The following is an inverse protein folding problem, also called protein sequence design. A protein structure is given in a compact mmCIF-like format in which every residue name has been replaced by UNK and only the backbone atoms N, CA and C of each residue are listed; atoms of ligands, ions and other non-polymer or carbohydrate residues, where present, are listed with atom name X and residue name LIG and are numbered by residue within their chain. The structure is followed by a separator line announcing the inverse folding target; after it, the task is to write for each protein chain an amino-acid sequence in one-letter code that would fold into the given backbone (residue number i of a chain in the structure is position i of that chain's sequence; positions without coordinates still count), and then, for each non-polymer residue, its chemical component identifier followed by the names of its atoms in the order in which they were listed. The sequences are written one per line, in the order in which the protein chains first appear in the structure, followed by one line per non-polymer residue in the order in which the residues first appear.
data_IF_046576384106
#
_entry.id   IF_046576384106
#
_cell.length_a   1.000
_cell.length_b   1.000
_cell.length_c   1.000
_cell.angle_alpha   90.00
_cell.angle_beta   90.00
_cell.angle_gamma   90.00
#
_symmetry.space_group_name_H-M   'P 1'
#
loop_
_entity.id
_entity.type
_entity.pdbx_description
1 polymer ?
#
# COMPACT_ATOMS: atom_id res chain seq x y z
N UNK A 1 26.15 24.20 -68.98
CA UNK A 1 25.87 22.94 -69.03
C UNK A 1 26.02 22.23 -67.54
N UNK A 2 24.47 22.86 -66.35
CA UNK A 2 23.95 22.56 -65.78
C UNK A 2 23.78 21.09 -65.06
N UNK A 3 24.69 20.62 -64.30
CA UNK A 3 24.05 19.08 -63.93
C UNK A 3 23.29 19.18 -62.72
N UNK A 4 21.67 19.13 -63.08
CA UNK A 4 21.07 18.63 -61.42
C UNK A 4 21.07 17.10 -61.05
N UNK A 5 21.02 17.65 -59.76
CA UNK A 5 21.18 16.37 -58.63
C UNK A 5 19.49 15.83 -58.76
N UNK A 6 19.66 14.34 -58.59
CA UNK A 6 18.03 14.37 -58.31
C UNK A 6 17.53 14.33 -56.50
N UNK A 7 16.61 14.90 -56.96
CA UNK A 7 15.98 15.09 -55.49
C UNK A 7 16.03 13.48 -54.94
N UNK A 8 16.10 13.76 -53.40
CA UNK A 8 15.93 11.87 -53.01
C UNK A 8 14.72 12.56 -52.34
N UNK A 9 14.01 11.70 -52.52
CA UNK A 9 12.51 11.70 -51.96
C UNK A 9 12.21 11.17 -50.55
N UNK A 10 12.17 12.21 -49.75
CA UNK A 10 12.16 11.69 -47.97
C UNK A 10 10.78 11.16 -47.43
N UNK A 11 10.50 10.04 -47.89
CA UNK A 11 9.54 9.23 -47.75
C UNK A 11 9.86 8.10 -47.82
N UNK A 12 11.13 7.70 -48.36
CA UNK A 12 11.35 6.12 -48.39
C UNK A 12 12.37 6.07 -47.26
N UNK A 13 12.18 5.32 -46.08
CA UNK A 13 12.88 4.75 -45.14
C UNK A 13 12.34 3.29 -45.52
N UNK A 14 13.29 2.57 -46.09
CA UNK A 14 13.33 1.30 -46.01
C UNK A 14 14.15 0.90 -44.97
N UNK A 15 13.84 -0.03 -44.33
CA UNK A 15 13.62 -0.93 -42.97
C UNK A 15 14.92 -1.58 -43.65
N UNK A 16 16.11 -1.66 -43.06
CA UNK A 16 17.76 -2.20 -43.16
C UNK A 16 17.32 -3.54 -43.92
N UNK A 17 16.76 -4.42 -43.02
CA UNK A 17 16.57 -5.45 -42.49
C UNK A 17 15.23 -6.12 -42.87
N UNK A 18 14.28 -7.17 -43.17
CA UNK A 18 13.05 -7.23 -43.03
C UNK A 18 13.60 -9.16 -42.38
N UNK A 19 12.90 -8.98 -41.55
CA UNK A 19 12.85 -10.21 -41.02
C UNK A 19 11.49 -10.98 -40.71
N UNK A 20 11.55 -12.63 -41.22
CA UNK A 20 9.74 -12.91 -40.71
C UNK A 20 10.24 -13.99 -39.83
N UNK A 21 8.99 -12.66 -38.53
CA UNK A 21 8.93 -13.39 -37.19
C UNK A 21 7.81 -14.16 -37.43
N UNK A 22 7.59 -15.15 -36.53
CA UNK A 22 6.29 -15.62 -36.13
C UNK A 22 5.40 -15.14 -35.23
N UNK A 23 4.25 -14.69 -35.39
CA UNK A 23 3.32 -14.19 -34.45
C UNK A 23 3.33 -14.86 -33.04
N UNK A 24 3.31 -15.99 -33.17
CA UNK A 24 3.25 -16.59 -31.77
C UNK A 24 4.06 -16.59 -30.67
N UNK A 25 5.50 -16.65 -31.49
CA UNK A 25 6.71 -16.64 -31.10
C UNK A 25 7.05 -15.01 -30.47
N UNK A 26 6.84 -13.79 -31.23
CA UNK A 26 6.62 -12.76 -31.21
C UNK A 26 5.90 -12.57 -29.65
N UNK A 27 4.18 -12.69 -29.77
CA UNK A 27 3.51 -12.81 -28.74
C UNK A 27 3.91 -13.44 -27.26
N UNK A 28 4.90 -14.62 -27.29
CA UNK A 28 4.96 -15.31 -26.14
C UNK A 28 6.11 -14.34 -25.55
N UNK A 29 7.02 -13.88 -26.32
CA UNK A 29 8.57 -13.23 -25.77
C UNK A 29 8.30 -12.02 -25.24
N UNK A 30 6.81 -11.26 -25.70
CA UNK A 30 6.34 -10.27 -25.68
C UNK A 30 5.45 -10.65 -24.16
N UNK A 31 5.16 -11.39 -23.56
CA UNK A 31 4.09 -11.64 -22.79
C UNK A 31 4.80 -12.18 -21.77
N UNK A 32 6.38 -12.75 -21.64
CA UNK A 32 7.06 -13.17 -20.47
C UNK A 32 7.80 -11.59 -20.59
N UNK A 33 8.13 -11.02 -21.08
CA UNK A 33 9.03 -9.82 -20.65
C UNK A 33 8.32 -8.96 -20.13
N UNK A 34 7.01 -8.58 -20.51
CA UNK A 34 6.14 -7.94 -19.57
C UNK A 34 5.64 -8.73 -18.21
N UNK A 35 6.04 -9.96 -18.38
CA UNK A 35 5.33 -10.76 -17.28
C UNK A 35 6.20 -10.50 -16.15
N UNK A 36 7.59 -10.46 -16.75
CA UNK A 36 8.91 -10.70 -15.87
C UNK A 36 8.99 -8.94 -15.25
N UNK A 37 8.81 -8.04 -16.25
CA UNK A 37 8.85 -6.17 -15.59
C UNK A 37 7.68 -6.44 -14.20
N UNK A 38 6.58 -7.10 -14.67
CA UNK A 38 5.65 -6.71 -14.06
C UNK A 38 5.84 -7.12 -12.81
N UNK A 39 6.45 -8.85 -12.46
CA UNK A 39 6.66 -8.91 -11.36
C UNK A 39 8.13 -8.57 -10.52
N UNK A 40 9.11 -8.73 -10.96
CA UNK A 40 10.34 -8.00 -10.63
C UNK A 40 10.45 -6.87 -10.25
N UNK A 41 9.86 -5.92 -11.21
CA UNK A 41 9.76 -4.20 -11.63
C UNK A 41 8.77 -3.81 -11.09
N UNK A 42 7.72 -4.16 -10.45
CA UNK A 42 6.28 -3.23 -10.52
C UNK A 42 5.64 -3.76 -8.87
N UNK A 43 5.10 -5.15 -9.04
CA UNK A 43 3.93 -5.09 -8.40
C UNK A 43 4.81 -6.07 -6.92
N UNK A 44 5.67 -6.42 -6.97
CA UNK A 44 5.63 -7.12 -5.67
C UNK A 44 7.33 -6.26 -5.23
N UNK A 45 6.77 -6.25 -3.78
CA UNK A 45 7.94 -6.00 -2.95
C UNK A 45 9.26 -6.62 -2.66
N UNK A 46 10.08 -6.27 -2.83
CA UNK A 46 11.62 -7.01 -2.01
C UNK A 46 11.49 -7.30 -0.35
N UNK A 47 12.21 -8.72 -0.40
CA UNK A 47 11.94 -8.87 0.94
C UNK A 47 13.07 -8.55 1.71
N UNK A 48 13.93 -7.67 1.38
CA UNK A 48 15.11 -7.09 2.34
C UNK A 48 14.28 -5.54 2.99
N UNK A 49 13.39 -4.82 2.52
CA UNK A 49 13.12 -3.97 2.65
C UNK A 49 11.30 -3.60 2.56
N UNK A 50 10.98 -4.49 1.97
CA UNK A 50 9.29 -4.40 1.72
C UNK A 50 9.25 -3.35 1.31
N UNK A 51 9.59 -3.10 0.31
CA UNK A 51 9.22 -1.74 -0.69
C UNK A 51 8.99 -2.56 -2.24
N UNK A 52 8.30 -1.85 -2.75
CA UNK A 52 8.37 -2.06 -4.26
C UNK A 52 9.28 -0.59 -4.66
N UNK A 53 9.43 -1.02 -6.00
CA UNK A 53 10.34 -0.04 -6.72
C UNK A 53 10.11 1.35 -6.36
N UNK A 54 8.78 1.94 -6.67
CA UNK A 54 7.97 2.86 -6.70
C UNK A 54 8.04 3.92 -5.47
N UNK A 55 8.06 2.87 -4.37
CA UNK A 55 8.09 3.36 -2.98
C UNK A 55 9.60 3.88 -2.85
N UNK A 56 10.29 2.99 -2.58
CA UNK A 56 11.95 2.89 -2.48
C UNK A 56 12.39 4.24 -3.77
N UNK A 57 12.00 4.40 -4.50
CA UNK A 57 12.46 5.29 -5.53
C UNK A 57 12.30 6.97 -4.92
N UNK A 58 10.52 6.88 -4.58
CA UNK A 58 10.13 8.51 -3.92
C UNK A 58 11.10 8.97 -2.81
N UNK A 59 11.52 7.64 -1.59
CA UNK A 59 11.97 7.79 -0.82
C UNK A 59 13.19 8.32 -0.95
N UNK A 60 14.07 7.67 -1.88
CA UNK A 60 15.55 8.13 -2.11
C UNK A 60 14.98 9.27 -2.84
N UNK A 61 14.37 9.50 -3.79
CA UNK A 61 15.15 10.83 -4.51
C UNK A 61 14.48 11.92 -3.26
N UNK A 62 13.85 11.83 -2.10
CA UNK A 62 13.51 12.36 -0.59
C UNK A 62 14.54 12.55 -0.08
N UNK A 63 15.34 11.41 -0.39
CA UNK A 63 16.62 12.01 0.84
C UNK A 63 18.05 12.49 0.08
N UNK A 64 18.06 11.96 -1.16
CA UNK A 64 18.85 12.99 -2.14
C UNK A 64 18.50 14.45 -2.63
N UNK A 65 17.46 15.08 -2.18
CA UNK A 65 16.97 15.99 -2.34
C UNK A 65 17.18 16.63 -0.81
N UNK A 66 17.50 16.06 0.36
CA UNK A 66 17.47 16.60 1.71
C UNK A 66 15.94 16.91 2.52
N UNK A 67 15.06 15.78 1.95
CA UNK A 67 13.63 16.34 2.28
C UNK A 67 13.29 15.35 3.47
N UNK A 68 14.20 15.15 4.29
CA UNK A 68 14.08 14.63 5.73
C UNK A 68 13.23 14.52 6.85
N UNK A 69 12.98 14.33 7.74
CA UNK A 69 11.96 14.34 8.66
C UNK A 69 11.95 15.61 9.44
N UNK A 70 13.51 16.32 9.54
CA UNK A 70 13.44 17.14 10.48
C UNK A 70 13.69 18.29 9.21
N UNK A 71 13.92 18.21 8.27
CA UNK A 71 13.44 19.62 6.93
C UNK A 71 12.00 20.14 7.10
N UNK A 72 12.27 21.27 6.48
CA UNK A 72 10.64 22.03 6.12
C UNK A 72 10.25 21.00 5.42
N UNK A 73 8.71 20.79 5.37
CA UNK A 73 7.87 20.14 4.26
C UNK A 73 8.08 20.81 2.49
N UNK A 74 8.12 20.45 1.48
CA UNK A 74 8.47 20.28 0.23
C UNK A 74 6.90 20.28 -0.84
N UNK A 75 6.59 20.83 -1.57
CA UNK A 75 5.63 20.21 -2.16
C UNK A 75 5.79 19.15 -3.21
N UNK A 76 4.75 18.18 -2.75
CA UNK A 76 4.60 17.09 -3.82
C UNK A 76 4.79 16.66 -5.09
N UNK A 77 4.43 17.49 -6.07
CA UNK A 77 4.67 17.97 -6.71
C UNK A 77 6.84 17.92 -7.43
N UNK A 78 7.18 18.86 -6.47
CA UNK A 78 8.64 19.08 -6.66
C UNK A 78 9.02 17.56 -6.28
N UNK A 79 8.61 16.66 -5.51
CA UNK A 79 8.89 15.24 -4.89
C UNK A 79 8.74 14.18 -6.31
N UNK A 80 7.36 14.64 -6.89
CA UNK A 80 6.89 13.84 -8.35
C UNK A 80 8.17 13.71 -9.27
N UNK A 81 8.15 15.21 -9.65
CA UNK A 81 8.71 15.65 -10.41
C UNK A 81 10.65 15.00 -10.46
N UNK A 82 11.39 15.03 -9.21
CA UNK A 82 12.44 14.69 -9.23
C UNK A 82 12.57 13.44 -9.09
N UNK A 83 11.40 12.31 -8.31
CA UNK A 83 11.53 11.23 -8.73
C UNK A 83 11.09 10.76 -9.95
N UNK A 84 10.61 11.13 -11.05
CA UNK A 84 9.91 10.83 -11.91
C UNK A 84 11.17 11.33 -13.21
N UNK A 85 11.82 12.55 -12.46
CA UNK A 85 12.56 12.54 -13.93
C UNK A 85 14.18 11.68 -14.08
N UNK A 86 14.56 11.22 -12.20
CA UNK A 86 15.44 10.56 -12.31
C UNK A 86 15.48 9.43 -11.85
N UNK A 87 14.93 8.52 -11.56
CA UNK A 87 14.33 7.05 -11.42
C UNK A 87 13.45 6.45 -11.73
N UNK A 88 11.99 7.23 -11.79
CA UNK A 88 10.69 6.77 -12.12
C UNK A 88 10.52 6.79 -13.42
N UNK A 89 10.41 6.56 -14.50
CA UNK A 89 10.22 7.05 -15.91
C UNK A 89 8.52 6.80 -16.24
N UNK A 90 7.72 6.71 -15.33
CA UNK A 90 6.27 6.35 -15.57
C UNK A 90 5.46 7.83 -14.85
N UNK A 91 4.10 7.57 -14.95
CA UNK A 91 3.40 8.89 -15.06
C UNK A 91 3.21 9.16 -13.51
N UNK A 92 3.27 10.67 -13.40
CA UNK A 92 3.06 11.56 -12.40
C UNK A 92 1.99 11.35 -11.85
N UNK A 93 0.79 10.84 -11.83
CA UNK A 93 -0.20 10.95 -11.26
C UNK A 93 0.27 9.01 -10.34
N UNK A 94 0.30 8.24 -11.08
CA UNK A 94 1.02 6.86 -10.23
C UNK A 94 1.92 7.22 -9.29
N UNK A 95 2.85 8.15 -9.60
CA UNK A 95 3.62 8.33 -8.12
C UNK A 95 3.35 9.10 -6.90
N UNK A 96 2.47 9.78 -7.71
CA UNK A 96 1.92 11.24 -6.55
C UNK A 96 0.75 10.07 -5.67
N UNK A 97 0.01 9.21 -6.41
CA UNK A 97 -1.07 8.44 -5.60
C UNK A 97 -0.12 7.56 -4.76
N UNK A 98 0.91 7.01 -5.53
CA UNK A 98 2.12 6.03 -4.11
C UNK A 98 2.82 6.91 -3.12
N UNK A 99 2.99 8.33 -3.40
CA UNK A 99 3.67 9.39 -2.09
C UNK A 99 2.11 9.93 -0.94
N UNK A 100 0.75 9.57 -1.67
CA UNK A 100 -0.25 9.83 -1.17
C UNK A 100 -0.20 8.89 -0.16
N UNK A 101 -0.20 7.78 -0.31
CA UNK A 101 -0.90 6.45 0.27
C UNK A 101 0.67 6.04 1.43
N UNK A 102 1.55 6.49 1.24
CA UNK A 102 2.83 6.35 2.12
C UNK A 102 2.56 7.65 3.14
N UNK A 103 1.73 9.03 3.09
CA UNK A 103 1.22 9.27 4.04
C UNK A 103 -0.36 9.21 5.18
N UNK A 104 -0.93 8.09 4.40
CA UNK A 104 -2.26 7.73 4.52
C UNK A 104 -1.97 7.26 5.60
N UNK A 105 -2.28 7.29 7.12
CA UNK A 105 -2.35 6.87 8.52
C UNK A 105 -3.65 5.64 8.73
N UNK A 106 -4.53 5.75 7.63
CA UNK A 106 -5.58 4.35 7.67
C UNK A 106 -4.94 3.61 6.38
N UNK A 107 -3.82 3.87 5.81
CA UNK A 107 -3.70 2.84 4.52
C UNK A 107 -2.06 2.39 5.09
N UNK A 108 -1.15 2.65 5.78
CA UNK A 108 -0.08 2.43 6.12
C UNK A 108 0.04 2.46 8.15
N UNK A 109 0.05 1.08 8.72
CA UNK A 109 0.12 1.29 9.83
C UNK A 109 1.28 1.79 10.48
N UNK A 110 2.44 2.27 9.72
CA UNK A 110 3.39 3.31 10.27
C UNK A 110 3.78 4.00 9.21
N UNK A 111 3.45 5.08 8.72
CA UNK A 111 3.47 6.04 7.37
C UNK A 111 5.01 6.46 7.25
N UNK A 112 5.21 6.33 6.14
CA UNK A 112 6.89 6.27 5.77
C UNK A 112 6.97 8.17 5.16
N UNK A 113 5.83 8.50 4.76
CA UNK A 113 5.59 10.49 4.56
C UNK A 113 5.06 10.89 5.48
N UNK A 114 5.46 12.08 6.12
CA UNK A 114 4.87 12.70 6.51
C UNK A 114 4.23 13.91 5.74
N UNK A 115 2.72 14.15 5.77
CA UNK A 115 2.15 15.07 4.86
C UNK A 115 1.55 16.01 5.15
N UNK A 116 1.39 17.12 4.58
CA UNK A 116 0.76 18.62 5.04
C UNK A 116 -0.21 18.64 3.84
N UNK A 117 -1.48 19.09 4.47
CA UNK A 117 -2.13 18.82 3.73
C UNK A 117 -3.71 18.03 3.18
N UNK A 118 -4.26 17.58 2.83
CA UNK A 118 -5.65 16.74 2.26
C UNK A 118 -4.96 15.67 1.52
N UNK A 119 -4.54 14.39 1.60
CA UNK A 119 -4.04 13.23 1.54
C UNK A 119 -4.93 12.15 1.22
N UNK A 120 -6.48 12.45 1.36
CA UNK A 120 -7.18 11.91 0.86
C UNK A 120 -8.10 11.38 2.56
N UNK A 121 -9.13 10.45 2.59
CA UNK A 121 -9.65 10.34 3.54
C UNK A 121 -10.31 8.09 3.32
N UNK A 122 -10.65 7.88 4.86
CA UNK A 122 -11.10 6.58 4.84
C UNK A 122 -12.27 6.34 3.75
N UNK A 123 -13.51 7.66 3.76
CA UNK A 123 -14.29 7.36 3.05
C UNK A 123 -14.33 7.65 1.31
N UNK A 124 -12.51 7.48 0.97
CA UNK A 124 -12.43 7.19 -0.13
C UNK A 124 -12.02 8.63 -1.22
N UNK A 125 -12.38 9.25 -0.48
CA UNK A 125 -11.67 10.74 -0.90
C UNK A 125 -10.68 11.18 -1.61
N UNK A 126 -10.19 11.68 -2.56
CA UNK A 126 -9.37 11.49 -3.65
C UNK A 126 -8.08 12.48 -2.51
N UNK A 127 -6.53 12.30 -2.99
CA UNK A 127 -5.95 13.42 -2.18
C UNK A 127 -6.33 14.65 -3.03
N UNK A 128 -5.99 16.05 -2.83
CA UNK A 128 -6.15 17.34 -3.37
C UNK A 128 -4.75 17.12 -4.29
N UNK A 129 -4.85 17.92 -5.18
CA UNK A 129 -3.67 17.91 -6.28
C UNK A 129 -1.98 18.30 -5.56
N UNK A 130 -1.19 17.91 -6.18
CA UNK A 130 0.24 17.42 -5.93
C UNK A 130 0.93 19.19 -5.54
N UNK A 131 0.51 19.72 -6.46
CA UNK A 131 0.61 20.93 -5.85
C UNK A 131 -0.19 21.93 -4.61
N UNK A 132 -0.73 21.24 -4.57
CA UNK A 132 -1.73 21.94 -2.62
C UNK A 132 -1.20 20.68 -1.60
N UNK A 133 -0.63 20.13 -2.00
CA UNK A 133 -0.07 19.22 -0.77
C UNK A 133 1.59 19.64 -0.46
N UNK A 134 2.40 19.08 0.22
CA UNK A 134 3.44 19.14 0.82
C UNK A 134 3.95 18.00 1.58
N UNK A 135 4.83 17.40 1.82
CA UNK A 135 5.63 15.89 2.09
C UNK A 135 7.48 16.11 2.09
N UNK A 136 7.15 15.42 3.44
CA UNK A 136 8.75 15.32 4.04
C UNK A 136 8.63 13.87 4.24
N UNK A 137 10.46 12.98 4.43
CA UNK A 137 9.99 11.63 5.05
C UNK A 137 9.22 11.81 6.77
N UNK A 138 9.01 10.67 6.87
CA UNK A 138 8.89 10.46 8.18
C UNK A 138 9.77 10.09 9.36
N UNK A 139 10.25 10.08 10.54
CA UNK A 139 10.98 9.95 11.30
C UNK A 139 11.48 8.01 10.96
N UNK A 140 10.17 7.59 10.80
CA UNK A 140 10.64 5.74 10.57
C UNK A 140 10.83 5.19 9.51
N UNK A 141 11.10 6.32 8.14
CA UNK A 141 11.58 6.63 7.28
C UNK A 141 12.69 6.47 6.83
N UNK A 142 13.40 7.42 8.23
CA UNK A 142 15.00 7.40 8.06
C UNK A 142 15.78 6.18 8.31
N UNK A 143 15.02 5.49 9.02
CA UNK A 143 15.33 3.97 9.58
C UNK A 143 15.64 2.71 8.83
N UNK A 144 15.07 3.46 7.24
CA UNK A 144 15.15 2.41 5.82
C UNK A 144 16.39 3.03 5.24
N UNK A 145 16.63 3.95 5.45
CA UNK A 145 17.85 4.63 4.88
C UNK A 145 18.96 4.71 5.62
N UNK A 146 19.34 4.25 7.17
CA UNK A 146 20.01 3.90 7.48
C UNK A 146 21.42 3.61 7.44
N UNK A 147 22.74 4.06 7.14
CA UNK A 147 24.01 3.64 6.80
C UNK A 147 23.72 3.20 5.05
N UNK A 148 23.03 4.28 4.22
CA UNK A 148 22.83 3.62 2.85
C UNK A 148 24.33 4.26 2.17
N UNK A 149 25.02 5.39 3.21
CA UNK A 149 26.39 6.01 1.93
C UNK A 149 27.64 4.93 2.42
N UNK A 150 27.54 3.92 3.60
CA UNK A 150 28.17 3.28 3.62
C UNK A 150 28.60 2.05 3.00
N UNK A 151 28.40 2.05 2.02
CA UNK A 151 28.68 0.43 0.93
C UNK A 151 27.95 -0.37 1.84
N UNK A 152 26.70 -0.32 2.33
CA UNK A 152 25.53 -1.31 2.78
C UNK A 152 24.73 -2.23 2.28
N UNK A 153 24.48 -1.25 0.59
CA UNK A 153 23.58 -2.10 -0.15
C UNK A 153 24.48 -1.53 -1.84
N UNK A 154 24.20 -3.00 -2.67
CA UNK A 154 24.22 -2.20 -4.06
C UNK A 154 23.59 -1.63 -4.32
N UNK A 155 24.30 -0.75 -5.59
CA UNK A 155 23.68 0.58 -6.41
C UNK A 155 23.59 0.12 -7.72
N UNK A 156 22.93 0.40 -8.74
CA UNK A 156 22.50 0.20 -9.92
C UNK A 156 22.02 1.20 -11.05
N UNK A 157 22.33 1.47 -12.07
CA UNK A 157 22.07 2.41 -13.13
C UNK A 157 20.60 2.78 -13.12
N UNK A 158 20.30 3.93 -13.38
CA UNK A 158 18.87 4.15 -13.49
C UNK A 158 18.65 4.14 -14.97
N UNK A 159 17.17 4.33 -15.56
CA UNK A 159 16.50 3.96 -16.56
C UNK A 159 17.64 4.88 -17.55
N UNK A 160 18.35 5.62 -17.34
CA UNK A 160 19.13 6.41 -18.41
C UNK A 160 20.72 6.67 -18.28
N UNK A 161 20.94 5.83 -17.92
CA UNK A 161 22.49 5.70 -16.91
C UNK A 161 23.31 6.41 -16.50
N UNK A 162 22.43 7.75 -16.46
CA UNK A 162 23.07 8.64 -15.41
C UNK A 162 23.11 9.15 -14.31
N UNK A 163 23.00 8.25 -13.28
CA UNK A 163 22.63 8.20 -12.15
C UNK A 163 22.60 6.88 -11.68
N UNK A 164 22.61 6.76 -10.19
CA UNK A 164 22.29 5.64 -9.66
C UNK A 164 22.05 5.59 -8.84
N UNK A 165 20.89 3.93 -8.26
CA UNK A 165 19.93 3.99 -7.72
C UNK A 165 20.14 3.05 -6.21
N UNK A 166 19.71 2.64 -5.42
CA UNK A 166 20.11 1.37 -4.75
C UNK A 166 19.08 0.55 -5.48
N UNK A 167 19.35 -0.90 -5.25
CA UNK A 167 18.68 -2.25 -5.48
C UNK A 167 17.86 -2.23 -4.70
N UNK A 168 18.57 -2.45 -2.84
CA UNK A 168 17.54 -2.19 -2.20
C UNK A 168 17.92 -1.46 -0.92
N UNK A 169 17.15 -0.57 0.17
CA UNK A 169 17.20 -0.02 0.77
C UNK A 169 18.05 -0.99 2.17
N UNK A 170 19.18 -0.23 2.94
CA UNK A 170 19.77 -1.10 3.72
C UNK A 170 18.52 -1.43 5.25
N UNK A 171 17.51 -0.69 5.25
CA UNK A 171 15.94 -1.01 6.05
C UNK A 171 16.75 -2.03 7.86
N UNK A 172 17.01 -0.80 8.43
CA UNK A 172 17.07 -0.97 9.70
C UNK A 172 15.76 -1.99 10.80
N UNK A 173 14.63 -1.99 9.91
CA UNK A 173 13.89 -2.82 11.02
C UNK A 173 12.88 -3.64 9.47
N UNK A 174 12.26 -4.79 10.39
CA UNK A 174 11.34 -5.49 9.12
C UNK A 174 10.59 -5.09 8.44
N UNK A 175 10.44 -4.15 7.62
CA UNK A 175 9.44 -3.29 7.12
C UNK A 175 8.05 -3.95 6.02
N UNK A 176 8.48 -5.11 5.52
CA UNK A 176 7.21 -6.05 5.06
C UNK A 176 6.81 -6.51 5.93
N UNK A 177 7.23 -6.99 7.20
CA UNK A 177 6.27 -7.47 8.46
C UNK A 177 5.81 -6.09 9.00
N UNK A 178 6.29 -4.68 9.25
CA UNK A 178 5.47 -3.85 9.68
C UNK A 178 4.86 -3.22 9.35
N UNK A 179 4.61 -2.59 7.98
CA UNK A 179 3.76 -2.41 6.56
C UNK A 179 2.98 -3.39 6.07
N UNK A 180 3.59 -4.24 6.01
CA UNK A 180 2.83 -5.07 5.08
C UNK A 180 2.98 -5.07 3.32
N UNK A 181 2.70 -5.56 2.36
CA UNK A 181 2.35 -5.11 1.45
C UNK A 181 1.65 -5.75 0.40
N UNK A 182 0.95 -5.34 -0.41
CA UNK A 182 0.02 -6.12 -1.42
C UNK A 182 0.31 -5.93 -2.42
N UNK A 183 0.37 -6.54 -3.58
CA UNK A 183 0.33 -6.60 -5.04
C UNK A 183 -0.32 -7.78 -5.47
N UNK A 184 -0.71 -7.37 -7.48
CA UNK A 184 -0.89 -8.74 -8.12
C UNK A 184 -0.06 -8.36 -9.16
N UNK A 185 0.55 -9.19 -9.60
CA UNK A 185 1.39 -9.28 -10.73
C UNK A 185 0.75 -10.19 -11.57
N UNK A 186 1.57 -10.97 -12.62
CA UNK A 186 1.29 -11.75 -14.18
C UNK A 186 0.93 -13.10 -13.31
N UNK A 187 0.28 -13.78 -12.87
CA UNK A 187 0.09 -15.51 -12.56
C UNK A 187 0.22 -15.44 -10.94
N UNK A 188 0.73 -14.82 -10.06
CA UNK A 188 0.81 -14.51 -8.67
C UNK A 188 0.26 -13.38 -8.01
N UNK A 189 0.53 -13.05 -7.11
CA UNK A 189 -0.31 -12.32 -6.37
C UNK A 189 0.14 -12.24 -4.55
N UNK A 190 0.69 -11.33 -3.86
CA UNK A 190 1.33 -11.10 -2.36
C UNK A 190 0.14 -10.22 -1.73
N UNK A 191 -0.18 -10.84 -0.68
CA UNK A 191 -1.34 -9.91 0.58
C UNK A 191 -0.32 -10.22 1.85
N UNK A 192 0.19 -9.16 2.23
CA UNK A 192 1.57 -9.18 3.36
C UNK A 192 0.54 -8.23 4.25
N UNK A 193 -0.50 -8.62 5.70
CA UNK A 193 -0.91 -7.99 6.31
C UNK A 193 -0.23 -7.16 7.37
N UNK A 194 -0.27 -6.11 7.88
CA UNK A 194 0.69 -5.08 8.69
C UNK A 194 0.54 -5.68 9.53
N UNK A 195 1.83 -5.32 10.63
CA UNK A 195 2.06 -5.86 12.55
C UNK A 195 2.60 -5.02 13.11
N UNK A 196 2.41 -4.84 14.57
CA UNK A 196 2.90 -4.19 15.44
C UNK A 196 4.21 -4.39 15.47
N UNK A 197 5.38 -2.70 15.39
CA UNK A 197 6.70 -2.67 15.09
C UNK A 197 7.41 -3.72 16.45
N UNK A 198 6.73 -3.14 17.97
CA UNK A 198 7.61 -3.91 19.09
C UNK A 198 7.55 -5.19 19.09
N UNK A 199 6.19 -5.89 18.94
CA UNK A 199 6.19 -7.16 18.69
C UNK A 199 6.95 -7.78 17.60
N UNK A 200 7.13 -7.58 16.23
CA UNK A 200 8.23 -7.61 15.23
C UNK A 200 9.97 -7.59 15.60
N UNK A 201 9.94 -6.98 16.39
CA UNK A 201 11.15 -6.53 16.75
C UNK A 201 11.80 -7.77 17.81
N UNK A 202 10.67 -7.64 19.19
CA UNK A 202 10.94 -9.03 20.05
C UNK A 202 10.90 -10.28 19.27
N UNK A 203 10.06 -10.57 17.89
CA UNK A 203 10.34 -12.15 17.14
C UNK A 203 12.01 -12.02 16.51
N UNK A 204 12.17 -10.57 16.21
CA UNK A 204 13.43 -10.59 15.93
C UNK A 204 14.54 -11.06 16.63
N UNK A 205 14.60 -10.00 17.69
CA UNK A 205 15.28 -10.37 19.20
C UNK A 205 15.89 -11.84 19.26
N UNK A 206 14.43 -12.76 19.27
CA UNK A 206 14.33 -14.33 19.38
C UNK A 206 15.09 -14.40 18.50
N UNK A 207 14.56 -13.98 17.37
CA UNK A 207 15.26 -15.16 16.35
C UNK A 207 17.16 -14.68 15.85
N UNK A 208 17.10 -14.18 16.24
CA UNK A 208 18.61 -13.86 16.79
C UNK A 208 19.44 -14.37 17.35
N UNK A 209 18.65 -14.39 19.18
CA UNK A 209 19.28 -15.31 20.09
C UNK A 209 19.20 -17.12 19.81
N UNK A 210 17.73 -17.41 18.94
CA UNK A 210 17.56 -18.82 18.94
C UNK A 210 17.15 -18.86 17.07
N UNK A 211 18.17 -19.16 16.54
CA UNK A 211 18.56 -19.16 14.88
C UNK A 211 17.22 -20.26 14.73
N UNK A 212 17.00 -21.22 15.44
CA UNK A 212 16.45 -22.42 15.23
C UNK A 212 14.83 -22.59 15.07
N UNK A 213 14.84 -21.13 16.04
CA UNK A 213 13.16 -21.05 16.36
C UNK A 213 12.12 -21.28 15.22
N UNK A 214 11.34 -21.85 16.03
CA UNK A 214 10.07 -21.75 14.64
C UNK A 214 9.34 -20.80 14.62
N UNK A 215 7.99 -20.98 13.50
CA UNK A 215 6.99 -20.16 13.41
C UNK A 215 6.43 -19.82 14.80
N UNK A 216 6.15 -20.94 15.68
CA UNK A 216 5.50 -21.15 16.51
C UNK A 216 5.95 -20.65 17.66
N UNK A 217 7.26 -20.34 17.85
CA UNK A 217 8.08 -19.95 18.65
C UNK A 217 7.86 -18.35 18.49
N UNK A 218 7.88 -17.80 17.59
CA UNK A 218 8.24 -16.73 16.96
C UNK A 218 6.20 -15.52 17.44
N UNK A 219 5.53 -16.66 17.07
CA UNK A 219 4.02 -16.20 17.44
C UNK A 219 3.72 -16.55 18.51
N UNK A 220 4.71 -16.25 19.80
CA UNK A 220 4.60 -16.14 21.05
C UNK A 220 4.66 -14.22 21.03
N UNK A 221 5.62 -13.91 20.39
CA UNK A 221 5.18 -12.15 20.08
C UNK A 221 4.87 -11.57 19.16
N UNK A 222 4.68 -12.35 18.06
CA UNK A 222 3.60 -11.80 16.69
C UNK A 222 2.48 -12.50 16.96
N UNK A 223 1.29 -11.83 17.52
CA UNK A 223 0.15 -12.74 17.96
C UNK A 223 -0.82 -12.86 16.88
N UNK A 224 -0.37 -11.87 15.83
CA UNK A 224 -1.38 -11.60 14.57
C UNK A 224 -0.95 -10.30 14.20
N UNK A 225 -1.82 -9.80 12.86
CA UNK A 225 -2.16 -8.45 11.89
C UNK A 225 -2.59 -7.79 12.96
N UNK A 226 -1.72 -6.77 12.52
CA UNK A 226 -1.90 -4.87 13.54
C UNK A 226 -3.02 -4.05 12.60
N UNK A 227 -4.04 -3.59 11.80
CA UNK A 227 -4.40 -3.00 11.35
C UNK A 227 -4.77 -1.30 11.42
N UNK A 228 -3.67 -0.87 10.76
CA UNK A 228 -3.76 0.74 10.79
C UNK A 228 -5.82 0.99 11.22
N UNK A 229 -6.86 0.55 10.65
CA UNK A 229 -7.91 1.00 10.90
C UNK A 229 -8.59 -0.09 12.52
N UNK A 230 -7.94 -0.64 12.82
CA UNK A 230 -8.05 -1.40 13.75
C UNK A 230 -8.89 -2.53 13.86
N UNK A 231 -9.71 -2.80 14.32
CA UNK A 231 -10.65 -4.14 14.00
C UNK A 231 -10.59 -5.42 14.23
N UNK A 232 -11.17 -6.19 14.87
CA UNK A 232 -11.40 -7.64 15.19
C UNK A 232 -11.04 -9.00 14.50
N UNK A 233 -9.79 -9.54 14.59
CA UNK A 233 -9.25 -10.53 13.76
C UNK A 233 -10.04 -12.23 14.37
N UNK A 234 -11.16 -12.51 13.15
CA UNK A 234 -11.53 -13.90 14.20
C UNK A 234 -10.94 -15.06 13.53
N UNK A 235 -10.38 -15.88 15.01
CA UNK A 235 -10.11 -17.26 14.90
C UNK A 235 -8.41 -17.01 14.61
N UNK A 236 -8.27 -17.30 15.35
CA UNK A 236 -6.43 -18.08 15.65
C UNK A 236 -5.83 -18.85 14.78
N UNK A 237 -6.65 -19.82 14.29
CA UNK A 237 -5.91 -20.61 13.55
C UNK A 237 -6.08 -20.24 11.90
N UNK A 238 -6.89 -19.41 12.06
CA UNK A 238 -6.15 -18.98 10.18
C UNK A 238 -4.97 -18.08 10.06
N UNK A 239 -4.58 -17.23 11.28
CA UNK A 239 -3.73 -16.74 11.49
C UNK A 239 -2.55 -17.61 11.59
N UNK A 240 -2.17 -18.51 12.31
CA UNK A 240 -1.46 -19.72 12.44
C UNK A 240 -1.21 -20.13 11.14
N UNK A 241 -2.23 -20.92 10.02
CA UNK A 241 -2.34 -21.25 9.40
C UNK A 241 -1.66 -20.67 7.43
N UNK A 242 -1.76 -19.22 8.23
CA UNK A 242 -1.20 -18.11 7.00
C UNK A 242 0.64 -18.35 7.21
N UNK A 243 0.96 -17.74 8.58
CA UNK A 243 1.98 -17.69 8.92
C UNK A 243 3.09 -18.74 8.59
N UNK A 244 2.28 -20.00 8.90
CA UNK A 244 2.81 -21.69 8.99
C UNK A 244 3.24 -21.75 7.13
N UNK A 245 2.19 -21.51 6.37
CA UNK A 245 2.41 -22.07 5.01
C UNK A 245 2.40 -20.76 4.35
N UNK A 246 2.39 -19.33 4.68
CA UNK A 246 2.61 -18.18 3.61
C UNK A 246 1.16 -18.24 2.72
N UNK A 247 0.10 -18.83 3.39
CA UNK A 247 -1.76 -19.34 2.49
C UNK A 247 -2.48 -19.25 3.34
N UNK A 248 -3.50 -18.46 3.29
CA UNK A 248 -4.35 -18.27 4.49
C UNK A 248 -5.28 -17.07 3.95
N UNK A 249 -6.70 -17.56 5.04
CA UNK A 249 -7.82 -16.21 4.79
C UNK A 249 -8.18 -15.76 5.95
N UNK A 250 -7.82 -14.47 6.58
CA UNK A 250 -7.77 -13.92 7.83
C UNK A 250 -9.59 -13.36 7.40
N UNK A 251 -10.07 -13.77 8.42
CA UNK A 251 -11.56 -12.88 8.71
C UNK A 251 -11.24 -11.33 9.71
N UNK A 252 -11.85 -10.06 9.18
CA UNK A 252 -11.76 -9.19 10.19
C UNK A 252 -13.19 -8.84 9.83
N UNK A 253 -13.46 -8.19 11.42
CA UNK A 253 -14.61 -7.37 11.72
C UNK A 253 -14.94 -6.30 12.12
N UNK A 254 -15.61 -5.47 12.10
CA UNK A 254 -15.72 -4.21 12.61
C UNK A 254 -15.77 -3.96 14.60
N UNK A 255 -15.50 -3.14 15.15
CA UNK A 255 -15.67 -3.22 15.93
C UNK A 255 -17.13 -2.84 16.38
N UNK A 256 -18.01 -2.96 17.21
CA UNK A 256 -19.30 -3.04 17.93
C UNK A 256 -19.48 -2.41 19.30
N UNK A 257 -20.10 -1.28 19.98
CA UNK A 257 -20.66 -1.00 21.05
C UNK A 257 -22.24 -0.88 20.85
N UNK A 258 -22.43 -1.79 21.68
CA UNK A 258 -24.17 -1.86 21.82
C UNK A 258 -24.60 -1.36 22.88
N UNK A 259 -25.39 -0.26 23.18
CA UNK A 259 -25.70 0.58 23.58
C UNK A 259 -27.23 0.55 23.77
N UNK A 260 -27.79 -1.19 24.66
CA UNK A 260 -29.07 -1.58 24.32
C UNK A 260 -30.23 -0.24 25.14
N UNK A 261 -29.89 0.33 26.01
CA UNK A 261 -30.90 1.30 26.86
C UNK A 261 -31.03 2.68 25.95
N UNK A 262 -29.96 2.96 25.21
CA UNK A 262 -30.41 3.75 24.19
C UNK A 262 -31.04 3.46 22.54
N UNK A 263 -30.97 2.29 22.58
CA UNK A 263 -31.56 1.43 21.39
C UNK A 263 -30.57 1.74 19.93
N UNK A 264 -29.20 1.79 20.04
CA UNK A 264 -28.04 2.42 19.03
C UNK A 264 -27.11 1.11 19.06
N UNK A 265 -26.52 1.13 18.37
CA UNK A 265 -24.70 0.35 17.65
C UNK A 265 -24.06 1.08 17.23
N UNK A 266 -22.70 1.88 18.05
CA UNK A 266 -21.83 2.09 17.49
C UNK A 266 -20.69 1.20 16.52
N UNK A 267 -20.25 1.70 15.36
CA UNK A 267 -19.33 1.52 14.96
C UNK A 267 -18.02 2.02 15.13
N UNK A 268 -17.06 1.54 16.00
CA UNK A 268 -15.83 2.79 16.20
C UNK A 268 -14.42 2.35 15.19
N UNK A 269 -14.36 0.86 14.56
CA UNK A 269 -13.29 0.45 13.95
C UNK A 269 -13.85 -0.72 12.50
N UNK A 270 -13.10 -0.17 11.67
CA UNK A 270 -14.04 -1.28 10.10
C UNK A 270 -12.48 -2.17 9.60
N UNK A 271 -12.69 -2.90 8.88
CA UNK A 271 -11.73 -3.73 8.31
C UNK A 271 -11.38 -2.79 7.31
N UNK A 272 -9.69 -3.38 7.37
CA UNK A 272 -8.84 -2.52 7.13
C UNK A 272 -9.21 -3.07 5.47
N UNK A 273 -8.64 -1.92 4.62
CA UNK A 273 -8.80 -1.32 3.24
C UNK A 273 -10.50 -1.70 2.79
N UNK A 274 -11.35 -1.12 3.59
CA UNK A 274 -12.93 -0.78 3.34
C UNK A 274 -13.04 0.91 3.45
N UNK A 275 -13.99 0.77 2.03
CA UNK A 275 -14.47 2.16 1.78
C UNK A 275 -15.42 2.66 2.92
N UNK A 276 -15.35 3.37 3.91
CA UNK A 276 -16.38 3.41 5.13
C UNK A 276 -17.71 4.30 3.90
N UNK A 277 -17.83 5.38 3.33
CA UNK A 277 -18.95 6.03 2.90
C UNK A 277 -19.84 4.75 2.04
N UNK A 278 -18.75 3.62 1.59
CA UNK A 278 -19.49 2.86 0.24
C UNK A 278 -20.11 1.48 1.43
N UNK A 279 -19.45 1.68 2.42
CA UNK A 279 -20.19 0.36 3.33
C UNK A 279 -21.23 0.85 4.12
N UNK A 280 -21.30 2.31 4.56
CA UNK A 280 -22.65 2.75 4.85
C UNK A 280 -23.77 3.23 3.62
N UNK A 281 -23.13 3.09 3.08
CA UNK A 281 -24.33 2.76 1.29
C UNK A 281 -24.90 1.73 1.31
N UNK A 282 -24.12 0.83 0.99
CA UNK A 282 -24.56 -0.79 1.08
C UNK A 282 -25.13 -1.06 2.05
N UNK A 283 -25.03 -1.03 3.57
CA UNK A 283 -25.90 -1.04 4.70
C UNK A 283 -27.19 -0.22 4.46
N UNK A 284 -27.33 0.85 3.95
CA UNK A 284 -28.13 1.44 3.81
C UNK A 284 -29.58 1.23 2.69
N UNK A 285 -28.87 0.39 1.61
CA UNK A 285 -29.73 -0.54 0.52
C UNK A 285 -30.50 -1.38 0.87
N UNK A 286 -29.28 -2.52 2.21
CA UNK A 286 -29.51 -3.66 2.61
C UNK A 286 -30.83 -3.51 3.47
N UNK A 287 -31.20 -2.43 4.34
CA UNK A 287 -31.99 -1.79 5.01
C UNK A 287 -33.45 -1.21 4.13
N UNK A 288 -33.27 -0.92 3.40
CA UNK A 288 -34.30 -0.22 2.32
C UNK A 288 -34.68 -1.79 1.58
N UNK A 289 -34.04 -2.30 1.40
CA UNK A 289 -34.28 -4.25 0.73
C UNK A 289 -35.19 -4.70 1.55
N UNK A 290 -34.97 -4.46 3.02
CA UNK A 290 -35.51 -5.65 3.94
C UNK A 290 -34.23 -6.65 4.36
N UNK A 291 -33.27 -6.39 3.93
CA UNK A 291 -32.04 -7.82 4.03
C UNK A 291 -31.90 -7.70 5.26
N UNK A 292 -31.91 -6.53 6.07
CA UNK A 292 -31.05 -6.27 7.48
C UNK A 292 -32.84 -5.31 8.04
N UNK A 293 -33.16 -6.10 8.96
CA UNK A 293 -34.18 -5.92 9.57
C UNK A 293 -33.87 -5.23 11.18
N UNK A 294 -34.80 -3.96 11.59
CA UNK A 294 -34.55 -3.84 13.19
C UNK A 294 -33.92 -2.37 13.14
N UNK A 295 -33.32 -2.31 11.97
CA UNK A 295 -32.64 -0.66 11.79
C UNK A 295 -33.40 0.68 11.66
N UNK A 296 -33.76 1.45 12.52
CA UNK A 296 -34.82 2.70 12.29
C UNK A 296 -33.76 3.86 11.38
N UNK A 297 -32.63 4.52 11.66
CA UNK A 297 -31.77 5.34 11.11
C UNK A 297 -29.98 4.77 10.93
N UNK A 298 -29.53 5.54 10.26
CA UNK A 298 -28.15 5.42 9.64
C UNK A 298 -27.56 6.41 9.61
N UNK A 299 -26.38 6.98 10.47
CA UNK A 299 -25.79 8.16 10.74
C UNK A 299 -24.28 7.94 10.53
N UNK A 300 -23.55 8.82 9.99
CA UNK A 300 -22.04 8.08 10.15
C UNK A 300 -21.97 10.20 10.61
N UNK A 301 -21.27 9.88 12.14
CA UNK A 301 -20.65 10.80 12.90
C UNK A 301 -19.20 10.61 12.96
N UNK A 302 -18.67 10.36 12.02
CA UNK A 302 -16.94 10.30 12.10
C UNK A 302 -16.36 11.74 11.80
N UNK A 303 -15.59 12.04 12.72
CA UNK A 303 -14.46 12.94 12.58
C UNK A 303 -12.77 12.62 12.33
N UNK A 304 -12.58 13.68 13.06
CA UNK A 304 -11.28 13.81 12.60
C UNK A 304 -10.62 12.66 14.06
N UNK A 305 -11.36 12.82 15.41
CA UNK A 305 -11.07 11.35 16.57
C UNK A 305 -10.91 10.17 16.09
N UNK A 306 -11.99 10.36 14.98
CA UNK A 306 -11.78 8.62 14.45
C UNK A 306 -13.29 8.05 13.84
N UNK A 307 -13.69 6.72 13.50
CA UNK A 307 -14.90 6.43 13.20
C UNK A 307 -15.51 6.26 13.77
N UNK A 308 -17.11 6.48 13.58
CA UNK A 308 -18.54 7.03 14.19
C UNK A 308 -19.49 6.70 13.63
N UNK A 309 -19.81 5.47 13.50
CA UNK A 309 -21.21 5.15 12.54
C UNK A 309 -22.21 5.10 13.69
N UNK A 310 -23.56 5.67 13.56
CA UNK A 310 -24.21 5.33 14.39
C UNK A 310 -25.62 4.61 13.84
N UNK A 311 -26.11 3.12 14.27
CA UNK A 311 -26.94 2.17 13.98
C UNK A 311 -28.42 2.67 14.78
N UNK A 312 -29.09 3.37 14.72
CA UNK A 312 -30.30 3.50 15.53
C UNK A 312 -31.54 2.43 15.54
N UNK A 313 -31.77 1.56 16.14
CA UNK A 313 -32.55 0.46 16.43
C UNK A 313 -34.12 0.79 16.77
N UNK A 314 -35.09 0.02 15.91
CA UNK A 314 -36.30 0.22 15.82
C UNK A 314 -36.76 -0.26 17.55
N UNK A 315 -37.75 0.33 17.95
CA UNK A 315 -38.19 -0.17 19.28
C UNK A 315 -38.10 -1.46 19.57
N UNK A 316 -38.25 -2.34 18.98
CA UNK A 316 -38.94 -3.96 18.70
C UNK A 316 -37.65 -4.56 18.76
N UNK A 317 -36.41 -4.18 18.04
CA UNK A 317 -35.22 -4.18 17.52
C UNK A 317 -34.48 -5.20 18.65
N UNK A 318 -33.55 -6.59 18.30
CA UNK A 318 -33.24 -7.31 19.23
C UNK A 318 -31.52 -6.66 18.54
N UNK A 319 -30.71 -6.10 19.48
CA UNK A 319 -29.58 -5.55 19.29
C UNK A 319 -28.71 -6.09 18.31
N UNK A 320 -28.75 -7.83 19.45
CA UNK A 320 -27.59 -9.01 18.72
C UNK A 320 -27.98 -9.69 17.83
N UNK A 321 -29.33 -9.35 17.29
CA UNK A 321 -29.49 -10.06 15.66
C UNK A 321 -29.20 -9.23 14.80
N UNK A 322 -29.65 -7.27 15.56
CA UNK A 322 -28.81 -6.66 13.87
C UNK A 322 -27.27 -6.53 13.75
N UNK A 323 -26.64 -6.84 15.01
CA UNK A 323 -25.46 -6.96 15.01
C UNK A 323 -24.99 -7.66 14.50
N UNK A 324 -25.71 -8.94 14.34
CA UNK A 324 -25.20 -10.63 13.72
C UNK A 324 -25.49 -10.39 12.32
N UNK A 325 -26.48 -9.43 11.68
CA UNK A 325 -26.72 -9.31 10.09
C UNK A 325 -25.58 -8.45 9.38
N UNK A 326 -25.32 -7.39 10.23
CA UNK A 326 -24.25 -6.54 10.05
C UNK A 326 -22.83 -7.17 9.78
N UNK A 327 -22.98 -7.94 10.55
CA UNK A 327 -21.65 -8.92 10.38
C UNK A 327 -21.60 -9.67 9.15
N UNK A 328 -22.41 -10.22 8.34
CA UNK A 328 -22.67 -11.43 7.31
C UNK A 328 -22.80 -10.13 5.74
#
# INVERSE_FOLDING_TARGET
MSSESPDADPGDVRAAQVTNARIEDEMEQSYIDYAMSVIAGRALPDVRDGLKPVHRRILFAMNEAGVTSNSAHRKSSSVVGETMGDYHPHGDSAIYDTLARMAQDFSMRYPLVDGQGNFGSVDGDPPAAMRYTEARMAPIAEELMADIERDTVDFQANYDDRLEEPEVLPAAFPNLLVNGSSGIAVGMSTNIPPHNLGEVVDATVELIETPDATVEDLMEHVKGPDFPTGANIVGRNAVHKAYKTGRGRIRVRAEFEVHEEEGRIVISELPFQQNKSRLVERIAEDVNEGAIEGIRDLRDESDRDGIRIVVELKRDAMAEVVKNQLLE
#
